data_IF_358439089746
#
_entry.id   IF_358439089746
#
_cell.length_a   1.000
_cell.length_b   1.000
_cell.length_c   1.000
_cell.angle_alpha   90.00
_cell.angle_beta   90.00
_cell.angle_gamma   90.00
#
_symmetry.space_group_name_H-M   'P 1'
#
loop_
_entity.id
_entity.type
_entity.pdbx_description
1 polymer ?
#
# COMPACT_ATOMS: atom_id res chain seq x y z
N UNK A 1 -26.72 10.31 -6.92
CA UNK A 1 -26.24 11.74 -7.11
C UNK A 1 -24.85 11.98 -7.93
N UNK A 2 -24.50 12.48 -8.66
CA UNK A 2 -23.70 12.84 -9.52
C UNK A 2 -22.59 13.06 -8.30
N UNK A 3 -22.37 13.71 -7.46
CA UNK A 3 -20.92 14.40 -6.36
C UNK A 3 -20.70 12.98 -5.86
N UNK A 4 -21.50 12.03 -5.08
CA UNK A 4 -21.28 10.91 -4.55
C UNK A 4 -20.29 10.37 -5.63
N UNK A 5 -20.45 10.16 -6.97
CA UNK A 5 -19.54 9.35 -7.69
C UNK A 5 -18.40 9.95 -8.38
N UNK A 6 -18.49 11.54 -7.99
CA UNK A 6 -17.12 12.26 -8.24
C UNK A 6 -16.03 11.70 -6.87
N UNK A 7 -16.52 11.93 -6.50
CA UNK A 7 -15.62 11.79 -4.67
C UNK A 7 -14.97 10.52 -5.05
N UNK A 8 -15.43 9.52 -5.23
CA UNK A 8 -14.78 8.24 -5.24
C UNK A 8 -13.45 8.21 -6.28
N UNK A 9 -13.48 8.98 -7.61
CA UNK A 9 -11.93 9.14 -8.47
C UNK A 9 -11.27 9.84 -7.69
N UNK A 10 -11.02 10.54 -6.97
CA UNK A 10 -9.78 11.14 -6.13
C UNK A 10 -9.69 9.81 -5.17
N UNK A 11 -10.55 9.35 -4.56
CA UNK A 11 -9.59 8.21 -3.54
C UNK A 11 -9.54 7.32 -4.50
N UNK A 12 -9.80 6.61 -5.45
CA UNK A 12 -9.17 5.78 -6.45
C UNK A 12 -8.10 6.58 -7.05
N UNK A 13 -8.05 6.80 -6.85
CA UNK A 13 -6.85 8.19 -7.92
C UNK A 13 -5.53 7.45 -6.82
N UNK A 14 -5.50 8.43 -5.56
CA UNK A 14 -4.85 8.59 -4.62
C UNK A 14 -4.11 6.88 -4.43
N UNK A 15 -5.15 6.04 -4.68
CA UNK A 15 -4.90 4.45 -3.79
C UNK A 15 -3.92 3.93 -4.55
N UNK A 16 -4.45 4.03 -6.32
CA UNK A 16 -3.91 3.26 -7.35
C UNK A 16 -2.00 4.22 -7.09
N UNK A 17 -2.19 5.53 -7.38
CA UNK A 17 -0.77 5.87 -7.36
C UNK A 17 0.04 5.29 -5.76
N UNK A 18 -0.70 5.17 -4.99
CA UNK A 18 0.05 4.24 -3.87
C UNK A 18 0.71 3.04 -3.66
N UNK A 19 -0.41 2.01 -4.01
CA UNK A 19 -0.35 0.90 -4.78
C UNK A 19 0.77 0.85 -6.20
N UNK A 20 1.07 1.84 -7.52
CA UNK A 20 1.91 1.41 -8.05
C UNK A 20 3.24 2.45 -7.45
N UNK A 21 3.25 3.03 -6.87
CA UNK A 21 4.92 3.31 -5.95
C UNK A 21 5.44 2.24 -4.82
N UNK A 22 4.22 1.65 -4.29
CA UNK A 22 4.80 0.58 -3.66
C UNK A 22 5.36 -0.32 -4.34
N UNK A 23 4.96 -0.32 -5.42
CA UNK A 23 5.28 -1.73 -6.21
C UNK A 23 6.52 -1.74 -7.08
N UNK A 24 6.69 0.04 -7.37
CA UNK A 24 8.20 0.48 -7.96
C UNK A 24 9.42 0.71 -7.06
N UNK A 25 9.15 0.90 -5.70
CA UNK A 25 9.94 0.90 -4.86
C UNK A 25 10.77 -0.85 -4.71
N UNK A 26 9.35 -1.90 -4.27
CA UNK A 26 9.80 -3.38 -4.22
C UNK A 26 11.00 -3.80 -5.46
N UNK A 27 10.25 -3.18 -6.88
CA UNK A 27 11.32 -4.02 -8.02
C UNK A 27 12.58 -3.56 -7.96
N UNK A 28 12.75 -2.00 -7.45
CA UNK A 28 13.82 -1.06 -7.43
C UNK A 28 14.60 -1.82 -6.56
N UNK A 29 13.91 -2.14 -5.08
CA UNK A 29 14.70 -2.75 -4.15
C UNK A 29 15.54 -4.02 -4.47
N UNK A 30 14.61 -4.46 -5.48
CA UNK A 30 14.64 -6.35 -5.14
C UNK A 30 16.18 -6.24 -6.55
N UNK A 31 16.06 -5.51 -7.15
CA UNK A 31 16.74 -5.29 -8.23
C UNK A 31 18.54 -4.67 -7.94
N UNK A 32 18.29 -3.71 -6.38
CA UNK A 32 19.41 -3.72 -5.97
C UNK A 32 20.34 -4.37 -5.53
N UNK A 33 19.13 -5.22 -4.95
CA UNK A 33 19.70 -6.11 -4.00
C UNK A 33 20.51 -7.21 -4.80
N UNK A 34 20.02 -7.53 -6.07
CA UNK A 34 20.01 -8.87 -6.95
C UNK A 34 21.11 -8.67 -7.87
N UNK A 35 20.54 -7.54 -8.86
CA UNK A 35 21.38 -7.20 -9.81
C UNK A 35 22.58 -6.39 -9.52
N UNK A 36 22.40 -5.26 -8.84
CA UNK A 36 23.53 -4.41 -8.30
C UNK A 36 24.65 -4.54 -6.80
N UNK A 37 23.71 -6.26 -6.02
CA UNK A 37 24.71 -6.42 -4.83
C UNK A 37 24.84 -5.42 -3.95
N UNK A 38 23.68 -4.41 -3.82
CA UNK A 38 23.53 -3.02 -2.85
C UNK A 38 22.66 -3.08 -1.75
N UNK A 39 23.23 -3.85 -0.81
CA UNK A 39 22.14 -4.15 0.43
C UNK A 39 21.61 -2.79 0.91
N UNK A 40 22.36 -1.43 0.72
CA UNK A 40 22.41 -0.27 1.96
C UNK A 40 21.49 0.56 0.47
N UNK A 41 21.44 0.23 -0.64
CA UNK A 41 20.11 1.02 -1.98
C UNK A 41 19.13 0.05 -1.39
N UNK A 42 19.13 -1.26 -0.78
CA UNK A 42 17.92 -2.16 -1.01
C UNK A 42 17.30 -1.97 0.07
N UNK A 43 17.81 -1.77 1.38
CA UNK A 43 17.45 -1.09 2.62
C UNK A 43 16.25 0.28 2.63
N UNK A 44 17.49 0.99 1.63
CA UNK A 44 16.91 2.14 1.59
C UNK A 44 15.29 2.60 1.25
N UNK A 45 15.10 2.08 0.07
CA UNK A 45 14.08 1.66 -1.08
C UNK A 45 13.09 1.03 -0.07
N UNK A 46 13.61 -0.17 0.97
CA UNK A 46 12.34 -0.64 1.54
C UNK A 46 11.61 0.16 2.99
N UNK A 47 12.91 0.86 3.02
CA UNK A 47 12.13 1.84 4.01
C UNK A 47 11.11 3.21 3.20
N UNK A 48 11.46 3.57 2.51
CA UNK A 48 10.59 4.22 1.44
C UNK A 48 9.24 3.51 1.41
N UNK A 49 9.26 2.31 0.98
CA UNK A 49 7.91 1.61 0.17
C UNK A 49 7.45 1.65 1.89
N UNK A 50 7.85 1.40 3.16
CA UNK A 50 6.91 0.90 4.51
C UNK A 50 6.76 3.11 4.97
N UNK A 51 7.38 3.92 4.46
CA UNK A 51 6.85 5.54 4.37
C UNK A 51 5.68 5.66 3.86
N UNK A 52 5.69 4.96 2.39
CA UNK A 52 4.77 5.22 1.35
C UNK A 52 3.26 4.74 2.18
N UNK A 53 3.30 3.19 2.91
CA UNK A 53 1.96 2.45 3.33
C UNK A 53 1.67 3.80 4.64
N UNK A 54 2.15 4.16 5.26
CA UNK A 54 2.22 5.45 6.34
C UNK A 54 1.85 6.51 5.80
N UNK A 55 2.05 7.21 4.45
CA UNK A 55 1.87 8.47 4.13
C UNK A 55 0.19 7.88 3.26
N UNK A 56 0.38 7.13 2.62
CA UNK A 56 -1.15 6.41 2.20
C UNK A 56 -2.25 6.41 3.33
N UNK A 57 -2.07 6.16 4.31
CA UNK A 57 -3.16 5.94 5.44
C UNK A 57 -4.07 7.54 5.51
N UNK A 58 -2.46 8.59 5.77
CA UNK A 58 -3.26 10.00 6.32
C UNK A 58 -3.62 10.62 5.00
N UNK A 59 -3.06 10.61 4.12
CA UNK A 59 -3.44 10.66 2.46
C UNK A 59 -5.13 10.71 2.35
N UNK A 60 -5.74 9.59 2.22
CA UNK A 60 -6.56 9.07 2.07
C UNK A 60 -7.82 9.03 3.60
N UNK A 61 -7.51 9.79 4.69
CA UNK A 61 -8.50 9.94 5.78
C UNK A 61 -9.34 10.61 5.35
N UNK A 62 -9.60 11.40 5.18
CA UNK A 62 -10.73 12.42 4.66
C UNK A 62 -11.53 11.93 3.70
N UNK A 63 -10.92 11.30 2.54
CA UNK A 63 -11.13 11.21 1.10
C UNK A 63 -12.23 9.73 1.57
N UNK A 64 -12.05 9.05 2.92
CA UNK A 64 -12.87 7.44 2.94
C UNK A 64 -14.06 7.98 3.32
N UNK A 65 -14.37 9.23 3.53
CA UNK A 65 -15.82 9.47 4.35
C UNK A 65 -17.01 9.64 3.10
N UNK A 66 -16.04 9.70 1.51
CA UNK A 66 -16.91 9.74 1.11
C UNK A 66 -17.92 8.20 0.64
N UNK A 67 -17.01 7.21 1.20
CA UNK A 67 -17.96 5.54 0.53
C UNK A 67 -18.77 5.13 1.73
N UNK A 68 -19.64 4.64 1.01
CA UNK A 68 -20.64 3.57 2.02
C UNK A 68 -19.87 3.27 3.24
N UNK A 69 -20.33 3.02 4.56
CA UNK A 69 -20.52 2.68 5.54
C UNK A 69 -19.42 1.50 6.04
N UNK A 70 -20.04 0.21 4.70
CA UNK A 70 -19.01 -1.10 4.74
C UNK A 70 -17.48 -0.85 4.32
N UNK A 71 -17.69 -0.28 2.95
CA UNK A 71 -16.85 -0.22 2.37
C UNK A 71 -15.50 0.78 3.38
N UNK A 72 -16.34 1.87 4.04
CA UNK A 72 -15.54 2.64 4.62
C UNK A 72 -15.04 2.21 5.68
N UNK A 73 -15.39 1.28 6.64
CA UNK A 73 -14.58 0.62 7.95
C UNK A 73 -14.11 -0.18 7.25
N UNK A 74 -14.15 -0.96 6.13
CA UNK A 74 -13.35 -2.10 5.92
C UNK A 74 -12.10 -1.46 5.30
N UNK A 75 -12.04 -0.40 4.31
CA UNK A 75 -10.88 -0.17 3.85
C UNK A 75 -10.08 1.04 4.67
N UNK A 76 -10.53 1.85 5.93
CA UNK A 76 -9.84 2.45 6.92
C UNK A 76 -9.06 1.33 7.43
N UNK A 77 -9.86 0.22 7.91
CA UNK A 77 -9.01 -0.88 9.16
C UNK A 77 -7.66 -1.32 8.14
N UNK A 78 -7.47 -1.95 7.01
CA UNK A 78 -6.63 -2.24 5.63
C UNK A 78 -5.70 -1.24 5.74
N UNK A 79 -6.12 -0.47 5.46
CA UNK A 79 -4.81 0.90 5.32
C UNK A 79 -4.45 1.07 6.91
N UNK A 80 -4.92 1.65 7.94
CA UNK A 80 -4.72 1.50 9.26
C UNK A 80 -3.80 0.35 9.44
N UNK A 81 -4.12 -1.37 8.97
CA UNK A 81 -2.96 -2.43 9.47
C UNK A 81 -1.80 -2.34 8.19
N UNK A 82 -1.64 -1.44 7.51
CA UNK A 82 -0.88 -1.61 6.95
C UNK A 82 0.55 -0.52 7.23
N UNK A 83 -0.34 0.56 7.53
CA UNK A 83 0.74 2.04 7.78
C UNK A 83 1.41 1.14 9.32
N UNK A 84 0.43 0.48 10.42
CA UNK A 84 0.94 0.09 11.77
C UNK A 84 2.17 -1.07 11.75
N UNK A 85 1.73 -2.07 10.69
CA UNK A 85 2.76 -2.89 10.42
C UNK A 85 4.26 -2.34 9.36
N UNK A 86 4.11 -1.13 8.98
CA UNK A 86 4.76 -0.56 8.48
C UNK A 86 6.11 0.66 9.69
N UNK A 87 5.05 1.18 10.48
CA UNK A 87 5.79 1.47 11.29
C UNK A 87 6.46 0.85 12.69
N UNK A 88 5.90 -0.32 12.59
CA UNK A 88 6.50 -1.51 13.74
C UNK A 88 7.93 -1.69 12.65
N UNK A 89 7.41 -2.21 11.34
CA UNK A 89 8.88 -2.77 10.61
C UNK A 89 10.15 -1.30 10.67
N UNK A 90 9.51 -0.11 10.35
CA UNK A 90 11.02 1.02 10.66
C UNK A 90 11.49 1.24 12.05
N UNK A 91 10.37 0.90 13.21
CA UNK A 91 11.19 1.03 14.71
C UNK A 91 11.99 0.28 14.77
N UNK A 92 11.48 -1.30 14.46
CA UNK A 92 12.16 -2.38 14.31
C UNK A 92 13.48 -2.33 13.81
N UNK A 93 13.48 -1.58 12.69
CA UNK A 93 15.09 -1.55 11.74
C UNK A 93 14.99 -2.61 10.64
N UNK A 94 14.05 -3.48 10.63
CA UNK A 94 14.05 -4.82 9.89
C UNK A 94 13.40 -5.30 8.68
N UNK A 95 14.94 -5.13 7.97
CA UNK A 95 14.14 -5.27 6.80
C UNK A 95 13.28 -6.48 6.32
N UNK A 96 13.38 -7.41 6.86
CA UNK A 96 12.96 -8.23 6.95
C UNK A 96 11.48 -8.27 6.63
N UNK A 97 10.67 -7.71 7.70
CA UNK A 97 9.39 -7.47 8.27
C UNK A 97 9.05 -6.14 7.36
N UNK A 98 9.65 -5.29 6.51
CA UNK A 98 9.29 -4.65 5.45
C UNK A 98 9.44 -5.59 4.39
N UNK A 99 10.22 -6.01 3.70
CA UNK A 99 9.85 -6.82 2.68
C UNK A 99 8.45 -7.82 2.88
N UNK A 100 8.29 -8.33 3.88
CA UNK A 100 7.12 -9.14 4.13
C UNK A 100 5.71 -8.32 4.25
N UNK A 101 5.99 -7.18 3.98
CA UNK A 101 4.92 -6.13 4.48
C UNK A 101 3.81 -6.41 2.96
N UNK A 102 2.48 -6.37 2.82
CA UNK A 102 1.48 -6.67 2.07
C UNK A 102 1.86 -7.81 1.44
N UNK A 103 2.26 -9.04 2.17
CA UNK A 103 2.30 -10.19 1.33
C UNK A 103 1.44 -10.98 2.48
N UNK A 104 1.04 -12.07 1.71
CA UNK A 104 0.55 -13.50 2.70
C UNK A 104 1.60 -14.45 2.61
N UNK A 105 1.60 -14.88 3.80
CA UNK A 105 2.13 -16.03 3.95
C UNK A 105 2.13 -17.42 2.80
N UNK A 106 1.43 -17.16 2.18
CA UNK A 106 1.19 -18.58 0.94
C UNK A 106 1.58 -17.69 -0.74
N UNK A 107 2.11 -16.06 -0.55
CA UNK A 107 2.07 -15.21 -1.79
C UNK A 107 2.84 -15.76 -2.38
N UNK A 108 2.14 -16.01 -4.19
CA UNK A 108 3.24 -16.41 -5.11
C UNK A 108 3.65 -14.81 -6.26
N UNK A 109 4.30 -15.35 -6.99
CA UNK A 109 4.97 -14.53 -7.42
C UNK A 109 3.94 -14.25 -9.13
N UNK A 110 3.59 -12.97 -9.14
CA UNK A 110 2.39 -12.56 -10.20
C UNK A 110 1.55 -12.36 -9.50
N UNK A 111 1.21 -13.13 -7.95
CA UNK A 111 -0.34 -11.96 -7.60
C UNK A 111 0.04 -10.63 -7.12
N UNK A 112 -1.22 -10.64 -6.85
CA UNK A 112 -1.31 -9.02 -6.47
C UNK A 112 -0.97 -8.90 -4.79
N UNK A 113 -0.19 -8.00 -4.53
CA UNK A 113 -0.13 -7.92 -3.26
C UNK A 113 -1.63 -7.26 -3.03
N UNK A 114 -1.55 -7.53 -1.19
CA UNK A 114 -2.69 -6.65 -0.40
C UNK A 114 -2.73 -5.64 -0.98
N UNK A 115 -2.30 -4.41 -1.23
CA UNK A 115 -3.14 -3.20 -1.28
C UNK A 115 -3.41 -2.96 -2.84
N UNK A 116 -2.34 -3.80 -3.85
CA UNK A 116 -3.51 -3.78 -5.18
C UNK A 116 -4.61 -4.63 -5.30
N UNK A 117 -4.57 -6.32 -4.46
CA UNK A 117 -5.82 -6.62 -4.07
C UNK A 117 -7.07 -5.55 -3.56
N UNK A 118 -6.80 -4.69 -2.31
CA UNK A 118 -7.30 -3.95 -2.10
C UNK A 118 -7.65 -2.90 -2.81
N UNK A 119 -7.01 -2.39 -3.70
CA UNK A 119 -7.65 -1.18 -4.62
C UNK A 119 -8.80 -1.90 -5.64
N UNK A 120 -7.84 -2.85 -6.43
CA UNK A 120 -8.93 -4.05 -7.27
C UNK A 120 -10.38 -4.21 -6.63
N UNK A 121 -10.32 -4.52 -5.72
CA UNK A 121 -11.22 -4.99 -4.99
C UNK A 121 -12.72 -3.44 -4.91
N UNK A 122 -12.01 -2.75 -4.07
CA UNK A 122 -12.55 -1.42 -4.22
C UNK A 122 -13.46 -0.91 -5.60
N UNK A 123 -12.66 -0.65 -6.22
CA UNK A 123 -12.50 -0.32 -7.72
C UNK A 123 -14.15 -1.53 -8.18
N UNK A 124 -14.37 -2.31 -8.00
CA UNK A 124 -15.35 -3.88 -8.18
C UNK A 124 -16.31 -3.22 -6.98
N UNK A 125 -16.46 -2.80 -6.40
CA UNK A 125 -17.46 -2.82 -5.33
C UNK A 125 -18.20 -1.00 -5.61
N UNK A 126 -17.12 -0.27 -6.07
CA UNK A 126 -17.67 1.22 -6.39
C UNK A 126 -18.43 1.03 -7.59
N UNK A 127 -18.40 0.40 -8.44
CA UNK A 127 -18.74 0.43 -10.24
C UNK A 127 -20.31 0.22 -10.44
#
# INVERSE_FOLDING_TARGET
MAETQADYTSLLEVLRDGAARAGMLERDARSALYADKDTGRHRALMEQRAQTLIDLESRTADLLNALPEAERRQTRSALRAFADGARTALDLGSVFYMSALLYRDNHKAGEPDKLQALVEDLETRLR
#
